data_IF_892797930051
#
_entry.id   IF_892797930051
#
_cell.length_a   1.000
_cell.length_b   1.000
_cell.length_c   1.000
_cell.angle_alpha   90.00
_cell.angle_beta   90.00
_cell.angle_gamma   90.00
#
_symmetry.space_group_name_H-M   'P 1'
#
loop_
_entity.id
_entity.type
_entity.pdbx_description
1 polymer ?
#
# COMPACT_ATOMS: atom_id res chain seq x y z
N UNK A 1 4.75 13.07 16.42
CA UNK A 1 4.34 12.76 16.19
C UNK A 1 4.12 11.08 15.34
N UNK A 2 3.80 10.54 15.11
CA UNK A 2 3.80 9.50 14.78
C UNK A 2 2.85 9.30 13.90
N UNK A 3 3.24 8.56 12.87
CA UNK A 3 2.09 8.30 11.81
C UNK A 3 1.13 7.72 12.18
N UNK A 4 -0.43 7.95 11.39
CA UNK A 4 -1.49 7.88 11.62
C UNK A 4 -1.84 6.83 10.80
N UNK A 5 -0.96 7.40 9.21
CA UNK A 5 -1.55 7.02 7.93
C UNK A 5 -0.52 5.75 7.58
N UNK A 6 -0.17 4.77 8.63
CA UNK A 6 0.28 3.68 8.06
C UNK A 6 0.40 3.30 6.69
N UNK A 7 -1.02 2.97 5.75
CA UNK A 7 -1.28 2.60 4.57
C UNK A 7 -1.15 3.35 3.52
N UNK A 8 -1.24 4.58 4.13
CA UNK A 8 -0.94 5.71 2.98
C UNK A 8 0.72 5.67 2.63
N UNK A 9 1.10 5.93 3.90
CA UNK A 9 2.73 5.82 4.02
C UNK A 9 3.36 4.71 3.27
N UNK A 10 3.00 3.53 3.36
CA UNK A 10 3.43 2.53 2.36
C UNK A 10 2.81 2.60 1.25
N UNK A 11 1.76 2.74 0.99
CA UNK A 11 1.65 3.01 -0.48
C UNK A 11 2.23 4.09 -1.10
N UNK A 12 2.86 5.08 -0.24
CA UNK A 12 3.88 6.18 -0.97
C UNK A 12 4.62 5.65 -1.51
N UNK A 13 5.65 4.62 -0.12
CA UNK A 13 6.59 4.35 -0.27
C UNK A 13 6.90 3.34 -1.58
N UNK A 14 5.53 2.21 -2.14
CA UNK A 14 5.35 1.61 -3.14
C UNK A 14 5.33 2.02 -4.32
N UNK A 15 5.09 3.56 -4.46
CA UNK A 15 4.84 4.60 -5.64
C UNK A 15 6.64 4.66 -5.57
N UNK A 16 6.84 5.53 -4.84
CA UNK A 16 8.34 5.96 -4.51
C UNK A 16 9.42 5.40 -5.35
N UNK A 17 8.97 3.69 -4.98
CA UNK A 17 10.20 3.19 -5.44
C UNK A 17 10.14 1.79 -6.38
N UNK A 18 8.42 2.03 -7.59
CA UNK A 18 7.45 1.69 -7.85
C UNK A 18 7.53 0.18 -8.01
N UNK A 19 7.63 -0.52 -6.74
CA UNK A 19 7.91 -1.74 -6.86
C UNK A 19 6.48 -1.77 -5.43
N UNK A 20 5.61 -3.32 -5.86
CA UNK A 20 5.05 -3.78 -4.14
C UNK A 20 5.72 -4.95 -3.81
N UNK A 21 6.44 -4.66 -2.88
CA UNK A 21 7.02 -5.82 -2.11
C UNK A 21 6.25 -6.69 -0.94
N UNK A 22 7.05 -7.66 -0.47
CA UNK A 22 6.33 -8.39 0.44
C UNK A 22 5.95 -8.01 1.65
N UNK A 23 7.18 -7.32 2.13
CA UNK A 23 7.29 -6.10 3.12
C UNK A 23 5.88 -5.24 2.96
N UNK A 24 5.57 -4.66 1.86
CA UNK A 24 4.76 -3.55 1.92
C UNK A 24 3.09 -4.01 2.03
N UNK A 25 3.40 -5.02 1.15
CA UNK A 25 1.92 -6.07 0.98
C UNK A 25 1.67 -6.35 2.52
N UNK A 26 2.62 -7.08 3.41
CA UNK A 26 2.18 -7.33 4.73
C UNK A 26 1.65 -6.58 5.33
N UNK A 27 2.91 -5.30 5.29
CA UNK A 27 1.95 -3.89 6.29
C UNK A 27 0.79 -3.25 5.83
N UNK A 28 0.50 -3.34 5.06
CA UNK A 28 -1.25 -2.93 4.44
C UNK A 28 -2.34 -3.92 4.90
N UNK A 29 -2.09 -5.34 4.69
CA UNK A 29 -3.07 -6.31 5.56
C UNK A 29 -2.82 -6.09 6.49
N UNK A 30 -1.93 -6.30 7.41
CA UNK A 30 -1.65 -6.03 9.01
C UNK A 30 -2.53 -4.61 9.09
N UNK A 31 -2.48 -3.52 8.93
CA UNK A 31 -3.11 -2.41 8.93
C UNK A 31 -4.18 -2.48 8.76
N UNK A 32 -5.00 -3.12 7.86
CA UNK A 32 -6.67 -3.65 7.39
C UNK A 32 -7.19 -4.35 8.24
N UNK A 33 -6.23 -5.24 9.03
CA UNK A 33 -6.92 -6.44 9.55
C UNK A 33 -7.19 -5.66 11.30
N UNK A 34 -6.42 -4.53 11.39
CA UNK A 34 -5.95 -3.82 13.48
C UNK A 34 -6.81 -2.69 12.85
N UNK A 35 -7.55 -2.50 11.38
CA UNK A 35 -8.45 -1.46 11.65
C UNK A 35 -9.63 -1.95 11.66
N UNK A 36 -9.81 -2.73 11.22
CA UNK A 36 -11.37 -3.78 10.97
C UNK A 36 -12.04 -3.01 9.76
N UNK A 37 -11.77 -1.84 9.00
CA UNK A 37 -12.15 -1.48 7.99
C UNK A 37 -11.20 -0.79 7.10
N UNK A 38 -11.59 0.13 6.03
CA UNK A 38 -10.80 0.92 5.38
C UNK A 38 -11.11 2.30 5.34
N UNK A 39 -10.45 3.14 5.81
CA UNK A 39 -10.37 4.58 6.16
C UNK A 39 -10.92 5.32 4.56
N UNK A 40 -11.68 6.34 4.46
CA UNK A 40 -11.52 7.07 3.12
C UNK A 40 -10.46 7.46 2.18
N UNK A 41 -9.38 8.12 3.29
CA UNK A 41 -8.40 8.61 2.48
C UNK A 41 -7.39 7.33 2.22
N UNK A 42 -7.76 6.39 3.00
CA UNK A 42 -6.92 5.07 2.72
C UNK A 42 -6.78 4.57 1.65
N UNK A 43 -8.15 4.25 1.25
CA UNK A 43 -8.86 3.99 0.30
C UNK A 43 -8.38 4.86 -0.58
N UNK A 44 -8.95 5.63 -0.76
CA UNK A 44 -7.73 6.56 -2.25
C UNK A 44 -6.49 5.82 -2.51
N UNK A 45 -5.82 5.75 -1.75
CA UNK A 45 -4.18 5.41 -1.71
C UNK A 45 -4.05 4.42 -2.41
N UNK A 46 -5.15 3.19 -2.12
CA UNK A 46 -4.94 1.85 -2.26
C UNK A 46 -5.58 2.07 -3.80
N UNK A 47 -6.11 2.55 -3.97
CA UNK A 47 -6.39 2.80 -5.40
C UNK A 47 -6.14 3.25 -6.74
N UNK A 48 -5.09 4.40 -5.98
CA UNK A 48 -4.04 4.83 -6.84
C UNK A 48 -3.22 3.68 -7.10
N UNK A 49 -2.44 2.87 -5.87
CA UNK A 49 -2.04 1.88 -6.32
C UNK A 49 -1.96 0.53 -6.98
N UNK A 50 -3.44 0.59 -6.80
CA UNK A 50 -3.65 -0.57 -7.75
C UNK A 50 -3.89 0.14 -9.01
N UNK A 51 -4.00 0.86 -9.45
CA UNK A 51 -4.34 1.84 -10.57
C UNK A 51 -2.87 1.63 -11.50
N UNK A 52 -1.72 2.13 -10.55
CA UNK A 52 -0.13 2.11 -11.29
C UNK A 52 0.26 0.66 -11.11
N UNK A 53 -0.21 -0.39 -10.43
CA UNK A 53 0.26 -1.84 -10.54
C UNK A 53 -0.68 -2.52 -12.49
N UNK A 54 -2.16 -2.03 -12.02
CA UNK A 54 -2.61 -2.38 -13.92
C UNK A 54 -2.00 -1.78 -15.30
N UNK A 55 -1.66 -0.34 -15.08
CA UNK A 55 -1.78 -0.15 -15.79
C UNK A 55 0.37 -0.18 -15.62
N UNK A 56 0.88 -1.08 -14.74
CA UNK A 56 2.30 -1.79 -15.19
C UNK A 56 3.07 -0.57 -14.65
N UNK A 57 3.10 0.34 -14.30
CA UNK A 57 4.08 1.10 -13.15
C UNK A 57 4.64 0.91 -11.75
N UNK A 58 4.09 0.12 -11.61
CA UNK A 58 4.73 -0.89 -9.69
C UNK A 58 4.73 -2.03 -10.50
N UNK A 59 6.20 -2.72 -10.19
CA UNK A 59 6.17 -4.56 -10.43
C UNK A 59 5.61 -4.96 -9.11
N UNK A 60 5.05 -6.04 -8.97
CA UNK A 60 5.00 -6.94 -8.01
C UNK A 60 6.14 -7.58 -8.11
N UNK A 61 6.57 -7.55 -6.39
CA UNK A 61 7.92 -8.40 -6.58
C UNK A 61 7.62 -9.73 -5.63
N UNK A 62 7.69 -10.36 -6.13
CA UNK A 62 7.19 -12.09 -5.32
C UNK A 62 8.10 -12.16 -3.95
N UNK A 63 7.45 -13.27 -3.28
CA UNK A 63 8.35 -13.31 -1.92
C UNK A 63 8.58 -14.60 -2.40
N UNK A 64 10.20 -14.68 -2.10
CA UNK A 64 10.51 -16.53 -1.83
C UNK A 64 11.29 -17.03 -0.83
#
# INVERSE_FOLDING_TARGET
>A
MQSRNTIRHLVEKALHIRQMTPDIEQGINAELSRLGHLPEADGEALELLMSEMDAGRIRLVPSF
#
